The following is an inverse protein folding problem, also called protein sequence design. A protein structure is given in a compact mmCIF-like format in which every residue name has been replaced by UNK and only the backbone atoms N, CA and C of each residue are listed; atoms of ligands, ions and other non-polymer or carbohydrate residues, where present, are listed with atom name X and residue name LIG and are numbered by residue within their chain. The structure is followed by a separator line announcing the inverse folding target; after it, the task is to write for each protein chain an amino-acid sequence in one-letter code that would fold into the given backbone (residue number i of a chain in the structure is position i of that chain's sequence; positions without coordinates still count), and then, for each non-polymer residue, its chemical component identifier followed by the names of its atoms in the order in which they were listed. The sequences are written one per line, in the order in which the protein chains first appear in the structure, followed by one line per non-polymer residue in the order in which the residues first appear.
data_IF_195539555704
#
_entry.id   IF_195539555704
#
_cell.length_a   1.000
_cell.length_b   1.000
_cell.length_c   1.000
_cell.angle_alpha   90.00
_cell.angle_beta   90.00
_cell.angle_gamma   90.00
#
_symmetry.space_group_name_H-M   'P 1'
#
loop_
_entity.id
_entity.type
_entity.pdbx_description
1 polymer ?
#
# COMPACT_ATOMS: atom_id res chain seq x y z
N UNK A 1 -35.01 46.19 -2.28
CA UNK A 1 -33.97 45.29 -3.40
C UNK A 1 -33.44 44.84 -2.11
N UNK A 2 -33.43 43.44 -1.87
CA UNK A 2 -32.49 42.92 -0.25
C UNK A 2 -31.46 41.58 -1.28
N UNK A 3 -30.92 41.60 -1.50
CA UNK A 3 -29.87 40.91 -2.19
C UNK A 3 -28.96 39.98 -0.81
N UNK A 4 -29.52 38.54 -0.58
CA UNK A 4 -29.04 37.48 0.19
C UNK A 4 -27.74 37.25 -0.50
N UNK A 5 -26.38 37.64 0.01
CA UNK A 5 -25.08 37.00 0.08
C UNK A 5 -25.43 35.89 0.65
N UNK A 6 -25.37 34.18 -0.13
CA UNK A 6 -25.22 33.35 -0.04
C UNK A 6 -23.89 32.72 0.40
N UNK A 7 -23.14 33.03 1.62
CA UNK A 7 -21.73 32.63 2.08
C UNK A 7 -21.75 31.52 2.61
N UNK A 8 -21.26 30.45 1.77
CA UNK A 8 -21.35 29.14 1.59
C UNK A 8 -19.89 28.78 1.98
N UNK A 9 -20.28 28.24 2.87
CA UNK A 9 -19.07 27.45 4.16
C UNK A 9 -18.74 26.39 3.47
N UNK A 10 -17.10 26.54 2.70
CA UNK A 10 -16.54 25.49 2.71
C UNK A 10 -15.98 24.73 3.74
N UNK A 11 -16.51 23.31 3.72
CA UNK A 11 -15.80 22.86 4.37
C UNK A 11 -14.41 21.86 3.85
N UNK A 12 -13.00 22.28 4.99
CA UNK A 12 -11.98 21.55 4.60
C UNK A 12 -12.20 19.94 5.50
N UNK A 13 -11.61 18.84 5.43
CA UNK A 13 -11.96 17.85 6.07
C UNK A 13 -10.47 17.17 5.81
N UNK A 14 -9.76 17.02 7.03
CA UNK A 14 -8.12 16.70 7.36
C UNK A 14 -8.45 14.79 7.90
N UNK A 15 -7.63 14.35 7.19
CA UNK A 15 -7.80 13.27 8.06
C UNK A 15 -6.31 12.44 8.08
N UNK A 16 -6.15 11.18 8.66
CA UNK A 16 -4.52 10.91 9.15
C UNK A 16 -3.55 11.75 9.92
N UNK A 17 -2.28 11.36 9.47
CA UNK A 17 -1.15 11.46 10.20
C UNK A 17 -0.38 11.89 9.23
N UNK A 18 0.32 13.14 8.85
CA UNK A 18 1.04 13.81 7.78
C UNK A 18 2.76 13.03 8.37
N UNK A 19 3.18 12.61 7.37
CA UNK A 19 4.37 12.04 7.96
C UNK A 19 5.48 13.09 7.13
N UNK A 20 6.20 13.78 7.71
CA UNK A 20 7.44 15.08 7.44
C UNK A 20 8.53 13.82 6.27
N UNK A 21 8.55 14.79 5.29
CA UNK A 21 9.39 14.08 4.58
C UNK A 21 11.04 13.89 5.39
N UNK A 22 11.00 14.53 5.90
CA UNK A 22 12.85 14.29 6.74
C UNK A 22 12.34 13.40 7.98
N UNK A 23 11.43 13.04 8.58
CA UNK A 23 11.49 11.80 9.07
C UNK A 23 11.40 10.70 8.41
N UNK A 24 11.25 10.23 7.19
CA UNK A 24 11.06 9.96 6.27
C UNK A 24 12.69 9.20 5.76
N UNK A 25 13.37 10.46 5.42
CA UNK A 25 14.99 10.37 5.26
C UNK A 25 15.49 9.79 6.30
N UNK A 26 15.06 9.54 7.57
CA UNK A 26 15.95 8.99 8.42
C UNK A 26 15.52 7.37 8.74
N UNK A 27 14.53 6.61 7.90
CA UNK A 27 14.05 5.54 7.50
C UNK A 27 15.57 4.66 6.53
N UNK A 28 16.05 4.14 7.03
CA UNK A 28 17.22 3.46 6.06
C UNK A 28 16.92 1.88 6.11
N UNK A 29 16.48 1.50 4.99
CA UNK A 29 16.45 0.42 4.55
C UNK A 29 17.02 -0.78 5.28
N UNK A 30 17.16 -1.83 5.67
CA UNK A 30 17.69 -3.20 6.45
C UNK A 30 18.41 -2.46 7.82
N UNK A 31 18.92 -1.50 8.00
CA UNK A 31 18.89 -1.02 9.14
C UNK A 31 18.05 -0.50 10.64
N UNK A 32 16.75 0.17 9.82
CA UNK A 32 15.75 0.62 10.73
C UNK A 32 15.04 -0.55 10.94
N UNK A 33 14.77 -0.63 12.69
CA UNK A 33 13.80 -1.42 12.74
C UNK A 33 12.40 -1.23 13.10
N UNK A 34 11.54 -2.04 12.83
CA UNK A 34 9.96 -1.63 13.52
C UNK A 34 9.67 -0.93 14.52
N UNK A 35 9.85 -0.88 15.29
CA UNK A 35 10.08 -0.22 16.83
C UNK A 35 10.70 1.40 16.53
N UNK A 36 11.95 1.37 15.85
CA UNK A 36 12.25 2.19 15.93
C UNK A 36 11.68 3.31 14.88
N UNK A 37 11.04 2.80 13.94
CA UNK A 37 9.92 3.64 12.68
C UNK A 37 8.75 3.99 13.70
N UNK A 38 8.34 3.28 14.74
CA UNK A 38 7.20 3.50 15.60
C UNK A 38 7.46 5.01 16.21
N UNK A 39 9.06 4.48 17.00
CA UNK A 39 9.52 5.73 17.48
C UNK A 39 9.44 7.09 16.99
N UNK A 40 9.86 6.62 15.78
CA UNK A 40 10.12 8.14 14.66
C UNK A 40 8.74 8.84 14.31
N UNK A 41 7.74 8.11 13.94
CA UNK A 41 6.96 8.10 13.02
C UNK A 41 5.20 8.03 13.79
N UNK A 42 5.17 7.45 14.69
CA UNK A 42 4.45 6.96 15.29
C UNK A 42 3.58 5.59 15.24
N UNK A 43 2.15 5.76 15.62
CA UNK A 43 1.39 4.56 14.88
C UNK A 43 1.03 4.86 13.39
N UNK A 44 1.30 3.57 12.77
CA UNK A 44 0.52 4.01 11.45
C UNK A 44 -0.93 3.63 11.57
N UNK A 45 -1.74 4.59 10.34
CA UNK A 45 -2.71 4.73 10.00
C UNK A 45 -3.46 3.43 9.80
N UNK A 46 -2.78 2.30 9.09
CA UNK A 46 -3.45 0.90 8.43
C UNK A 46 -2.26 0.09 8.36
N UNK A 47 -2.28 -1.10 8.89
CA UNK A 47 -1.68 -2.26 9.13
C UNK A 47 -1.86 -3.16 8.58
N UNK A 48 -1.16 -4.14 7.08
CA UNK A 48 -1.63 -5.31 6.32
C UNK A 48 -1.82 -6.58 7.26
N UNK A 49 -3.34 -6.94 7.09
CA UNK A 49 -3.46 -8.54 7.38
C UNK A 49 -2.67 -9.44 6.87
N UNK A 50 -2.49 -9.05 5.28
CA UNK A 50 -1.81 -10.12 4.48
C UNK A 50 -0.74 -10.08 4.08
N UNK A 51 0.54 -10.81 4.26
CA UNK A 51 2.11 -10.61 4.21
C UNK A 51 2.50 -10.53 5.40
N UNK A 52 4.00 -10.16 5.16
CA UNK A 52 4.79 -9.89 6.56
C UNK A 52 4.84 -8.27 6.74
N UNK A 53 3.91 -7.90 8.03
CA UNK A 53 3.98 -6.63 8.66
C UNK A 53 4.09 -5.39 7.37
N UNK A 54 3.63 -5.31 6.54
CA UNK A 54 3.34 -3.73 5.85
C UNK A 54 2.66 -2.57 6.56
N UNK A 55 3.42 -1.78 6.91
CA UNK A 55 2.59 -0.19 7.67
C UNK A 55 2.51 0.56 6.46
N UNK A 56 1.20 1.34 6.67
CA UNK A 56 0.70 2.21 5.98
C UNK A 56 0.50 3.85 6.94
N UNK A 57 1.03 4.88 6.15
CA UNK A 57 0.66 6.03 6.71
C UNK A 57 0.27 7.17 5.45
N UNK A 58 -1.22 7.15 5.92
CA UNK A 58 -2.28 7.99 4.78
C UNK A 58 -2.28 9.29 5.40
N UNK A 59 -2.35 9.90 4.48
CA UNK A 59 -3.03 11.78 4.90
C UNK A 59 -3.52 12.07 3.65
N UNK A 60 -4.55 12.65 3.80
CA UNK A 60 -5.42 13.19 3.04
C UNK A 60 -6.43 14.20 3.35
N UNK A 61 -6.13 15.70 2.60
CA UNK A 61 -6.63 16.85 2.55
C UNK A 61 -7.66 16.66 1.89
N UNK A 62 -9.45 16.29 1.99
CA UNK A 62 -10.11 16.78 0.73
C UNK A 62 -10.97 18.25 1.32
N UNK A 63 -11.48 18.91 0.19
CA UNK A 63 -12.55 19.94 0.50
C UNK A 63 -13.57 19.47 -0.32
N UNK A 64 -14.61 20.25 0.13
CA UNK A 64 -16.01 20.41 -0.14
C UNK A 64 -16.82 21.77 0.07
N UNK A 65 -16.83 21.81 -1.10
CA UNK A 65 -17.71 23.25 -1.88
C UNK A 65 -19.08 22.86 -1.82
N UNK A 66 -19.86 23.20 -1.11
CA UNK A 66 -21.66 23.74 -0.96
C UNK A 66 -21.87 21.74 -1.17
N UNK A 67 -22.66 22.05 -2.01
CA UNK A 67 -23.25 20.56 -2.29
C UNK A 67 -22.57 19.76 -3.20
N UNK A 68 -21.39 20.45 -3.58
CA UNK A 68 -21.00 19.47 -4.74
C UNK A 68 -19.62 18.41 -4.08
N UNK A 69 -19.71 17.13 -5.16
CA UNK A 69 -18.70 16.46 -4.32
C UNK A 69 -17.56 17.04 -3.95
N UNK A 70 -16.62 16.28 -2.30
CA UNK A 70 -15.43 16.50 -2.18
C UNK A 70 -14.49 15.84 -3.34
N UNK A 71 -13.57 16.87 -3.28
CA UNK A 71 -12.55 16.75 -4.14
C UNK A 71 -11.41 16.76 -3.26
N UNK A 72 -10.29 16.22 -3.52
CA UNK A 72 -9.00 15.88 -2.96
C UNK A 72 -7.79 16.93 -3.21
N UNK A 73 -7.29 17.39 -2.73
CA UNK A 73 -6.67 18.47 -2.52
C UNK A 73 -5.18 18.42 -2.63
N UNK A 74 -4.92 16.97 -1.26
CA UNK A 74 -3.35 16.57 -1.09
C UNK A 74 -3.95 15.40 -0.43
N UNK A 75 -2.99 14.19 -0.91
CA UNK A 75 -2.60 12.53 -0.40
C UNK A 75 -1.42 12.44 -0.39
N UNK A 76 -1.09 11.70 0.47
CA UNK A 76 0.18 11.15 0.83
C UNK A 76 0.05 9.43 1.32
N UNK A 77 0.49 9.02 0.77
CA UNK A 77 0.46 7.56 0.91
C UNK A 77 2.01 7.39 1.06
N UNK A 78 2.06 6.42 2.21
CA UNK A 78 3.53 6.15 2.46
C UNK A 78 3.39 4.69 2.99
N UNK A 79 4.40 3.41 2.21
CA UNK A 79 4.02 2.16 2.25
C UNK A 79 5.80 1.53 2.85
N UNK A 80 5.79 1.46 4.62
CA UNK A 80 6.84 0.57 4.57
C UNK A 80 6.46 -0.72 4.97
N UNK A 81 7.52 -1.78 4.33
CA UNK A 81 7.74 -3.05 4.49
C UNK A 81 8.38 -3.96 5.31
N UNK A 82 8.20 -4.95 5.97
CA UNK A 82 9.11 -4.81 7.12
C UNK A 82 9.57 -6.44 6.79
N UNK A 83 11.13 -6.92 6.72
CA UNK A 83 11.43 -8.25 6.69
C UNK A 83 11.44 -9.46 8.20
N UNK A 84 11.24 -10.92 7.86
CA UNK A 84 10.76 -11.43 9.11
C UNK A 84 11.85 -11.22 10.28
N UNK A 85 12.63 -10.25 10.43
CA UNK A 85 13.77 -9.85 11.38
C UNK A 85 12.98 -8.53 12.00
N UNK A 86 12.17 -8.04 11.64
CA UNK A 86 11.10 -6.80 11.78
C UNK A 86 12.07 -5.55 11.50
N UNK A 87 13.14 -5.83 10.24
CA UNK A 87 13.56 -4.31 10.11
C UNK A 87 12.72 -3.93 8.25
N UNK A 88 13.16 -2.69 8.47
CA UNK A 88 12.43 -2.58 6.85
C UNK A 88 13.32 -2.78 5.69
N UNK A 89 12.20 -3.08 4.98
CA UNK A 89 13.13 -4.30 3.64
C UNK A 89 12.17 -3.29 2.24
N UNK A 90 11.33 -2.58 2.44
CA UNK A 90 11.07 -1.47 1.36
C UNK A 90 10.36 -0.20 2.03
N UNK A 91 10.26 0.97 1.60
CA UNK A 91 10.10 2.25 1.42
C UNK A 91 9.42 2.61 0.55
N UNK A 92 8.16 3.02 0.38
CA UNK A 92 7.86 3.82 -1.11
C UNK A 92 6.75 5.08 -0.67
N UNK A 93 6.56 5.74 -0.64
CA UNK A 93 6.01 7.10 -0.99
C UNK A 93 5.52 7.79 -2.34
N UNK A 94 3.67 7.60 -1.95
CA UNK A 94 2.86 8.32 -3.10
C UNK A 94 2.51 9.83 -3.16
N UNK A 95 2.58 10.65 -3.99
CA UNK A 95 2.06 11.86 -3.45
C UNK A 95 0.87 12.18 -4.52
N UNK A 96 -0.29 13.49 -4.09
CA UNK A 96 -0.95 13.69 -5.19
C UNK A 96 -0.44 14.46 -6.37
N UNK A 97 0.36 14.83 -5.92
CA UNK A 97 1.39 15.66 -7.38
C UNK A 97 2.17 14.27 -8.53
N UNK A 98 2.21 13.31 -7.73
CA UNK A 98 2.63 12.09 -8.92
C UNK A 98 1.54 11.51 -9.33
N UNK A 99 0.26 11.71 -8.81
CA UNK A 99 -0.92 10.81 -9.57
C UNK A 99 -1.23 11.85 -10.56
N UNK A 100 -1.26 13.32 -10.34
CA UNK A 100 -1.21 13.56 -12.08
C UNK A 100 -0.07 13.17 -13.35
N UNK A 101 1.00 13.21 -12.83
CA UNK A 101 1.85 12.17 -13.67
C UNK A 101 2.09 10.94 -14.27
N UNK A 102 0.97 9.87 -13.49
CA UNK A 102 1.44 8.90 -13.58
C UNK A 102 -0.50 8.37 -13.86
N UNK A 103 -1.11 9.08 -14.44
CA UNK A 103 -1.79 8.81 -15.05
C UNK A 103 -2.48 7.92 -16.14
N UNK A 104 -1.13 7.27 -16.44
CA UNK A 104 -0.86 7.08 -17.39
C UNK A 104 0.25 5.54 -17.44
N UNK A 105 -0.33 4.82 -16.55
CA UNK A 105 0.73 3.45 -16.06
C UNK A 105 -0.19 2.17 -15.93
N UNK A 106 -0.49 1.13 -16.67
CA UNK A 106 -0.78 -0.28 -16.32
C UNK A 106 0.02 -0.32 -15.30
N UNK A 107 -0.21 -0.25 -13.78
CA UNK A 107 0.70 -1.29 -12.78
C UNK A 107 -0.98 -1.98 -12.69
N UNK A 108 -0.02 -3.26 -12.71
CA UNK A 108 -0.88 -4.57 -12.82
C UNK A 108 -0.21 -4.70 -11.56
N UNK A 109 -1.16 -5.15 -10.54
CA UNK A 109 -1.22 -5.47 -9.03
C UNK A 109 -0.42 -7.19 -9.11
N UNK A 110 0.92 -7.65 -9.07
CA UNK A 110 1.23 -8.91 -9.06
C UNK A 110 0.40 -9.72 -8.27
N UNK A 111 -0.31 -10.33 -8.50
CA UNK A 111 -1.14 -11.40 -7.11
C UNK A 111 -0.53 -12.16 -7.12
N UNK A 112 -0.02 -12.62 -5.98
CA UNK A 112 0.67 -13.60 -4.90
C UNK A 112 -0.47 -14.89 -5.72
N UNK A 113 -0.40 -14.88 -6.63
CA UNK A 113 -0.77 -16.43 -7.34
C UNK A 113 0.07 -17.28 -7.61
N UNK A 114 0.32 -18.52 -6.53
CA UNK A 114 1.36 -19.33 -6.19
C UNK A 114 1.05 -20.14 -7.69
N UNK A 115 1.75 -19.93 -8.99
CA UNK A 115 1.88 -20.46 -10.20
C UNK A 115 2.71 -21.86 -10.08
N UNK A 116 3.07 -22.61 -9.00
CA UNK A 116 3.38 -24.06 -8.31
C UNK A 116 2.43 -25.10 -8.40
N UNK A 117 1.33 -24.61 -7.94
CA UNK A 117 0.51 -26.06 -8.15
C UNK A 117 -0.46 -26.64 -9.07
N UNK A 118 -0.39 -25.61 -10.20
CA UNK A 118 -1.21 -26.30 -11.63
C UNK A 118 -0.21 -27.25 -12.31
N UNK A 119 1.23 -27.01 -12.55
CA UNK A 119 1.70 -27.63 -12.80
C UNK A 119 2.25 -29.02 -12.45
N UNK A 120 2.23 -29.15 -11.42
CA UNK A 120 2.64 -30.42 -10.33
C UNK A 120 1.61 -31.16 -10.26
N UNK A 121 0.47 -30.91 -10.80
CA UNK A 121 -1.03 -31.94 -10.71
C UNK A 121 -1.39 -32.18 -11.90
N UNK A 122 -0.64 -32.02 -13.12
CA UNK A 122 -0.55 -32.35 -14.12
C UNK A 122 1.04 -33.70 -14.52
N UNK A 123 1.94 -33.42 -13.40
CA UNK A 123 3.16 -33.76 -13.72
C UNK A 123 2.95 -35.52 -12.58
N UNK A 124 2.29 -35.29 -11.80
CA UNK A 124 2.04 -36.34 -10.55
C UNK A 124 1.41 -37.55 -10.91
N UNK A 125 0.53 -37.40 -12.08
CA UNK A 125 0.05 -38.95 -12.50
C UNK A 125 0.52 -39.68 -13.59
N UNK A 126 1.62 -38.96 -14.09
CA UNK A 126 2.43 -40.18 -15.12
C UNK A 126 3.72 -40.77 -14.72
N UNK A 127 3.49 -41.67 -13.83
CA UNK A 127 4.76 -41.74 -13.42
C UNK A 127 4.16 -43.39 -13.00
N UNK A 128 3.32 -44.08 -13.02
CA UNK A 128 2.76 -45.40 -12.47
C UNK A 128 2.08 -46.28 -13.36
N UNK A 129 3.47 -46.45 -14.32
CA UNK A 129 3.68 -47.84 -14.96
C UNK A 129 5.23 -48.44 -14.87
N UNK A 130 5.52 -48.96 -13.90
CA UNK A 130 6.16 -50.31 -13.73
C UNK A 130 5.88 -51.55 -13.19
N UNK A 131 5.81 -52.43 -13.99
CA UNK A 131 5.33 -53.78 -13.58
C UNK A 131 5.74 -54.38 -15.04
N UNK A 132 7.21 -54.75 -14.88
CA UNK A 132 7.82 -55.72 -14.98
C UNK A 132 6.83 -57.33 -14.90
N UNK A 133 6.77 -58.07 -16.25
CA UNK A 133 6.93 -59.21 -15.13
C UNK A 133 7.72 -60.41 -16.23
N UNK A 134 8.27 -60.95 -15.38
CA UNK A 134 9.67 -62.10 -16.10
C UNK A 134 8.87 -63.21 -16.25
N UNK A 135 9.38 -63.79 -17.00
CA UNK A 135 9.67 -65.34 -17.97
C UNK A 135 8.06 -65.73 -17.97
N UNK A 136 7.69 -66.35 -19.01
CA UNK A 136 7.97 -67.91 -19.79
C UNK A 136 7.41 -67.67 -21.38
#
# INVERSE_FOLDING_TARGET
MFVPLLSGCATIDIRGHEVEPEQLAKVEIGVTTKDQVRKMLGTPSSVSPFGNSTWYYMFEITERRAFFSPSVLNSNITRIEFDAQNRVSSLDSVTEKDKQVVSHVTRQEPTAGHSFGVLEQIFGNVGRFNGKDPDK
#
